data_IF_904030065985
#
_entry.id   IF_904030065985
#
_cell.length_a   1.000
_cell.length_b   1.000
_cell.length_c   1.000
_cell.angle_alpha   90.00
_cell.angle_beta   90.00
_cell.angle_gamma   90.00
#
_symmetry.space_group_name_H-M   'P 1'
#
loop_
_entity.id
_entity.type
_entity.pdbx_description
1 polymer ?
#
# COMPACT_ATOMS: atom_id res chain seq x y z
N UNK A 1 45.40 -61.21 -43.88
CA UNK A 1 45.99 -60.79 -42.18
C UNK A 1 45.74 -59.60 -41.82
N UNK A 2 44.55 -59.94 -40.45
CA UNK A 2 44.98 -60.65 -39.37
C UNK A 2 46.41 -59.99 -38.99
N UNK A 3 46.23 -59.07 -38.04
CA UNK A 3 46.65 -59.26 -36.58
C UNK A 3 45.88 -58.30 -35.72
N UNK A 4 45.93 -58.61 -34.25
CA UNK A 4 45.19 -57.96 -33.28
C UNK A 4 46.41 -58.18 -31.88
N UNK A 5 46.58 -57.79 -31.23
CA UNK A 5 45.04 -56.56 -30.18
C UNK A 5 46.74 -55.74 -29.23
N UNK A 6 45.94 -54.46 -28.54
CA UNK A 6 46.11 -54.20 -27.12
C UNK A 6 45.07 -53.17 -27.26
N UNK A 7 44.64 -53.24 -26.23
CA UNK A 7 43.88 -51.82 -25.21
C UNK A 7 44.26 -51.88 -24.39
N UNK A 8 43.90 -50.20 -24.28
CA UNK A 8 44.08 -49.14 -22.84
C UNK A 8 43.68 -48.84 -22.44
N UNK A 9 42.39 -48.29 -21.60
CA UNK A 9 41.59 -47.20 -21.54
C UNK A 9 42.54 -46.74 -20.37
N UNK A 10 42.03 -44.92 -20.28
CA UNK A 10 41.47 -44.48 -19.24
C UNK A 10 40.91 -43.42 -19.30
N UNK A 11 39.83 -42.96 -18.93
CA UNK A 11 38.98 -41.61 -18.78
C UNK A 11 39.66 -40.26 -18.10
N UNK A 12 39.12 -39.51 -19.02
CA UNK A 12 38.77 -38.19 -17.74
C UNK A 12 38.40 -37.44 -19.02
N UNK A 13 36.36 -37.13 -18.24
CA UNK A 13 35.57 -35.85 -19.11
C UNK A 13 35.60 -34.48 -18.37
N UNK A 14 35.99 -33.70 -19.63
CA UNK A 14 35.86 -32.39 -19.42
C UNK A 14 34.63 -32.41 -19.75
N UNK A 15 33.65 -31.81 -18.86
CA UNK A 15 32.32 -31.74 -18.76
C UNK A 15 32.50 -30.14 -18.20
N UNK A 16 31.97 -29.22 -19.26
CA UNK A 16 31.77 -27.91 -19.00
C UNK A 16 30.94 -27.86 -17.66
N UNK A 17 32.06 -26.92 -16.80
CA UNK A 17 31.34 -26.69 -15.72
C UNK A 17 30.50 -25.46 -15.54
N UNK A 18 29.28 -25.73 -15.51
CA UNK A 18 27.74 -24.58 -15.62
C UNK A 18 28.26 -23.03 -15.07
N UNK A 19 27.71 -21.91 -15.54
CA UNK A 19 28.17 -20.39 -14.70
C UNK A 19 27.35 -20.98 -13.51
N UNK A 20 27.43 -21.21 -12.58
CA UNK A 20 26.23 -21.39 -11.31
C UNK A 20 26.12 -20.48 -9.97
N UNK A 21 27.52 -18.99 -10.40
CA UNK A 21 27.76 -17.50 -9.76
C UNK A 21 26.71 -16.71 -10.36
N UNK A 22 25.86 -16.59 -11.28
CA UNK A 22 24.69 -15.81 -11.99
C UNK A 22 23.72 -15.40 -10.94
N UNK A 23 22.99 -16.63 -10.64
CA UNK A 23 21.56 -16.47 -9.73
C UNK A 23 21.61 -16.48 -8.46
N UNK A 24 22.26 -16.45 -7.66
CA UNK A 24 22.90 -15.53 -6.18
C UNK A 24 23.06 -14.06 -6.55
N UNK A 25 24.23 -13.71 -7.28
CA UNK A 25 24.53 -12.06 -8.18
C UNK A 25 22.89 -11.43 -8.18
N UNK A 26 22.10 -12.14 -8.94
CA UNK A 26 20.88 -11.49 -9.47
C UNK A 26 20.20 -11.67 -7.96
N UNK A 27 19.74 -12.81 -7.58
CA UNK A 27 18.99 -12.39 -6.20
C UNK A 27 19.65 -11.37 -5.02
N UNK A 28 20.61 -11.23 -5.04
CA UNK A 28 21.38 -10.16 -4.31
C UNK A 28 21.29 -9.20 -4.73
N UNK A 29 21.01 -8.73 -5.99
CA UNK A 29 21.22 -7.16 -6.71
C UNK A 29 19.17 -7.47 -6.54
N UNK A 30 18.24 -8.09 -6.96
CA UNK A 30 17.08 -8.62 -6.55
C UNK A 30 16.61 -7.62 -4.86
N UNK A 31 16.86 -8.29 -4.26
CA UNK A 31 16.98 -8.09 -2.82
C UNK A 31 17.50 -6.54 -2.12
N UNK A 32 18.70 -6.02 -3.01
CA UNK A 32 19.10 -4.61 -2.68
C UNK A 32 18.40 -3.98 -3.27
N UNK A 33 17.78 -3.86 -4.65
CA UNK A 33 17.04 -3.02 -5.45
C UNK A 33 15.65 -2.88 -4.57
N UNK A 34 15.14 -3.93 -4.46
CA UNK A 34 13.58 -4.28 -4.31
C UNK A 34 13.26 -3.19 -2.82
N UNK A 35 14.86 -3.27 -1.67
CA UNK A 35 14.89 -2.40 -0.34
C UNK A 35 14.15 -0.90 -0.93
N UNK A 36 15.09 -0.58 -1.96
CA UNK A 36 15.45 0.35 -2.60
C UNK A 36 14.02 1.39 -2.98
N UNK A 37 13.12 0.67 -3.91
CA UNK A 37 11.37 0.65 -4.00
C UNK A 37 10.95 0.69 -2.45
N UNK A 38 10.76 -0.42 -1.71
CA UNK A 38 9.79 0.08 -0.15
C UNK A 38 10.48 1.43 0.31
N UNK A 39 11.57 1.77 0.01
CA UNK A 39 12.02 2.71 0.67
C UNK A 39 11.55 4.20 0.33
N UNK A 40 11.58 4.37 -1.23
CA UNK A 40 10.85 5.59 -2.07
C UNK A 40 8.89 5.30 -1.48
N UNK A 41 8.69 4.14 -1.12
CA UNK A 41 7.13 4.26 -1.10
C UNK A 41 6.63 4.57 0.25
N UNK A 42 8.24 4.41 1.54
CA UNK A 42 7.68 4.74 2.65
C UNK A 42 8.27 6.59 2.92
N UNK A 43 9.33 7.22 2.04
CA UNK A 43 9.42 8.51 1.91
C UNK A 43 8.14 8.92 1.33
N UNK A 44 7.29 8.45 0.28
CA UNK A 44 6.07 9.10 -0.41
C UNK A 44 4.99 8.79 0.53
N UNK A 45 4.97 7.70 1.37
CA UNK A 45 4.23 8.12 2.42
C UNK A 45 4.71 8.93 3.45
N UNK A 46 5.75 9.37 3.86
CA UNK A 46 6.00 10.37 4.50
C UNK A 46 5.59 11.88 3.74
N UNK A 47 5.69 12.38 2.70
CA UNK A 47 5.38 13.10 2.10
C UNK A 47 3.36 13.37 2.30
N UNK A 48 3.04 12.41 2.37
CA UNK A 48 1.51 12.14 2.13
C UNK A 48 0.65 12.29 3.47
N UNK A 49 1.27 11.84 4.35
CA UNK A 49 1.37 11.78 5.69
C UNK A 49 0.79 13.40 6.18
N UNK A 50 -0.79 13.91 6.29
CA UNK A 50 -1.40 14.72 6.95
C UNK A 50 -1.04 15.05 8.67
N UNK A 51 -0.55 16.26 9.33
CA UNK A 51 -0.96 16.06 10.50
C UNK A 51 -2.26 15.44 10.69
N UNK A 52 -2.80 15.46 12.10
CA UNK A 52 -3.84 15.36 12.60
C UNK A 52 -4.06 16.50 12.49
N UNK A 53 -5.35 16.77 12.08
CA UNK A 53 -5.86 18.39 12.24
C UNK A 53 -5.82 18.77 13.59
N UNK A 54 -5.17 19.84 14.01
CA UNK A 54 -5.79 20.85 15.04
C UNK A 54 -7.01 21.22 15.28
N UNK A 55 -7.37 21.70 15.81
CA UNK A 55 -8.90 21.99 15.59
C UNK A 55 -9.97 21.19 15.16
N UNK A 56 -10.24 19.79 15.54
CA UNK A 56 -11.40 19.08 15.20
C UNK A 56 -11.92 19.18 16.28
N UNK A 57 -13.29 19.73 15.98
CA UNK A 57 -14.57 18.99 16.75
C UNK A 57 -14.49 17.54 16.92
N UNK A 58 -14.11 17.04 18.18
CA UNK A 58 -13.50 15.61 18.15
C UNK A 58 -13.99 14.41 17.33
N UNK A 59 -13.26 13.72 17.02
CA UNK A 59 -13.25 12.97 15.64
C UNK A 59 -14.63 11.94 15.98
N UNK A 60 -14.82 11.77 17.16
CA UNK A 60 -15.79 10.90 17.90
C UNK A 60 -17.12 11.56 17.73
N UNK A 61 -17.09 13.14 17.50
CA UNK A 61 -18.11 13.81 16.92
C UNK A 61 -19.10 13.72 15.55
N UNK A 62 -17.75 13.42 14.78
CA UNK A 62 -18.54 13.22 13.01
C UNK A 62 -18.38 11.80 12.72
N UNK A 63 -17.40 11.20 13.39
CA UNK A 63 -16.90 9.54 13.41
C UNK A 63 -17.28 8.38 14.21
N UNK A 64 -18.28 7.71 14.15
CA UNK A 64 -18.42 6.96 15.88
C UNK A 64 -17.62 5.57 15.33
N UNK A 65 -16.82 5.81 16.92
CA UNK A 65 -15.89 4.74 16.81
C UNK A 65 -14.22 4.79 16.09
N UNK A 66 -13.86 3.90 16.28
CA UNK A 66 -12.36 3.82 15.30
C UNK A 66 -13.06 3.78 13.83
N UNK A 67 -12.18 4.19 12.96
CA UNK A 67 -11.85 3.69 11.54
C UNK A 67 -11.98 2.25 11.33
N UNK A 68 -12.68 1.38 10.55
CA UNK A 68 -12.15 0.11 10.00
C UNK A 68 -11.17 0.20 9.40
N UNK A 69 -9.89 -0.32 9.19
CA UNK A 69 -8.64 0.09 8.12
C UNK A 69 -8.30 -1.13 7.55
N UNK A 70 -8.03 -1.11 6.08
CA UNK A 70 -7.51 -2.71 5.03
C UNK A 70 -6.80 -2.44 4.54
N UNK A 71 -5.38 -2.67 5.06
CA UNK A 71 -3.89 -2.39 3.88
C UNK A 71 -3.62 -3.82 3.26
N UNK A 72 -3.08 -3.50 2.26
CA UNK A 72 -2.85 -4.68 1.49
C UNK A 72 -1.22 -3.40 0.47
N UNK A 73 -0.35 -4.83 0.40
CA UNK A 73 1.08 -4.04 0.19
C UNK A 73 1.07 -5.09 -1.21
N UNK A 74 1.64 -4.37 -2.47
CA UNK A 74 1.67 -4.96 -3.77
C UNK A 74 3.47 -4.80 -4.14
N UNK A 75 4.26 -5.55 -4.68
CA UNK A 75 5.33 -4.98 -5.03
C UNK A 75 5.66 -6.01 -6.05
N UNK A 76 6.34 -5.76 -7.09
CA UNK A 76 7.25 -6.45 -8.42
C UNK A 76 8.22 -6.02 -8.77
N UNK A 77 8.72 -7.00 -9.91
CA UNK A 77 9.88 -7.01 -10.78
C UNK A 77 9.77 -7.23 -11.88
N UNK A 78 9.36 -6.41 -13.06
CA UNK A 78 8.88 -7.57 -14.52
C UNK A 78 9.63 -6.25 -15.60
N UNK A 79 9.51 -6.64 -16.94
CA UNK A 79 10.09 -6.08 -17.97
C UNK A 79 9.10 -4.93 -18.32
N UNK A 80 9.53 -3.71 -18.70
CA UNK A 80 9.04 -2.44 -19.12
C UNK A 80 7.52 -2.69 -20.08
N UNK A 81 7.88 -4.33 -21.55
CA UNK A 81 6.68 -4.04 -21.93
C UNK A 81 5.75 -4.53 -21.05
N UNK A 82 5.57 -5.33 -19.99
CA UNK A 82 4.99 -6.08 -19.43
C UNK A 82 4.59 -5.45 -18.34
N UNK A 83 4.98 -4.16 -17.80
CA UNK A 83 4.21 -3.43 -16.46
C UNK A 83 2.97 -3.47 -16.39
N UNK A 84 2.19 -2.47 -17.33
CA UNK A 84 1.35 -2.54 -17.35
C UNK A 84 -0.27 -3.73 -16.89
N UNK A 85 -0.10 -4.97 -17.88
CA UNK A 85 -0.67 -6.15 -17.20
C UNK A 85 0.05 -6.83 -16.03
N UNK A 86 0.68 -7.10 -15.85
CA UNK A 86 1.51 -7.30 -14.74
C UNK A 86 1.09 -6.43 -13.03
N UNK A 87 0.69 -4.84 -13.23
CA UNK A 87 0.20 -4.49 -12.09
C UNK A 87 -1.68 -4.81 -12.23
N UNK A 88 -1.84 -4.88 -13.25
CA UNK A 88 -3.74 -5.51 -13.49
C UNK A 88 -3.91 -6.44 -12.64
N UNK A 89 -2.74 -7.39 -13.24
CA UNK A 89 -2.83 -9.16 -13.10
C UNK A 89 -2.92 -8.95 -11.53
N UNK A 90 -2.29 -8.25 -10.63
CA UNK A 90 -1.84 -8.02 -9.31
C UNK A 90 -3.36 -7.35 -8.53
N UNK A 91 -4.30 -7.15 -9.38
CA UNK A 91 -5.66 -6.20 -8.86
C UNK A 91 -5.29 -5.06 -8.44
N UNK A 92 -4.93 -4.54 -9.05
CA UNK A 92 -4.66 -2.93 -9.03
C UNK A 92 -5.41 -2.12 -10.13
N UNK A 93 -5.98 -0.76 -10.04
CA UNK A 93 -6.80 -0.12 -10.95
C UNK A 93 -5.90 0.15 -11.65
N UNK A 94 -6.59 0.70 -13.21
CA UNK A 94 -6.18 0.97 -14.11
C UNK A 94 -5.24 2.62 -13.80
N UNK A 95 -5.63 3.13 -13.04
CA UNK A 95 -5.23 4.54 -12.82
C UNK A 95 -3.78 4.34 -12.21
N UNK A 96 -3.13 3.29 -11.64
CA UNK A 96 -1.94 2.99 -10.59
C UNK A 96 -1.09 2.50 -11.86
N UNK A 97 -1.65 1.61 -12.86
CA UNK A 97 -1.08 1.34 -14.20
C UNK A 97 -0.83 2.30 -14.90
N UNK A 98 -1.66 3.66 -15.48
CA UNK A 98 -1.18 4.42 -16.04
C UNK A 98 0.10 5.23 -14.72
N UNK A 99 -0.06 5.70 -13.55
CA UNK A 99 0.82 6.19 -13.05
C UNK A 99 2.20 5.45 -13.16
N UNK A 100 2.14 4.00 -12.96
CA UNK A 100 3.75 3.49 -13.17
C UNK A 100 3.61 3.71 -14.40
N UNK A 101 3.19 3.36 -14.77
CA UNK A 101 3.34 3.36 -16.76
C UNK A 101 4.50 4.37 -17.47
N UNK A 102 4.88 6.08 -16.54
CA UNK A 102 5.23 6.63 -16.77
C UNK A 102 6.68 6.39 -16.51
N UNK A 103 7.31 5.14 -16.16
CA UNK A 103 8.43 4.45 -15.91
C UNK A 103 9.00 4.35 -17.77
N UNK A 104 8.32 4.35 -18.39
CA UNK A 104 9.21 4.14 -19.92
C UNK A 104 9.46 5.16 -19.97
N UNK A 105 9.11 6.27 -19.29
CA UNK A 105 10.35 7.91 -19.64
C UNK A 105 10.94 8.07 -18.75
N UNK A 106 10.77 8.25 -17.90
CA UNK A 106 11.43 8.34 -16.34
C UNK A 106 11.80 6.98 -15.75
N UNK A 107 13.29 7.57 -14.94
CA UNK A 107 14.26 6.68 -14.37
C UNK A 107 13.28 6.00 -13.10
N UNK A 108 12.60 6.87 -12.30
CA UNK A 108 11.66 6.76 -11.20
C UNK A 108 10.37 7.30 -11.24
N UNK A 109 9.03 7.02 -10.44
CA UNK A 109 8.34 7.67 -10.17
C UNK A 109 7.62 7.45 -8.66
N UNK A 110 7.20 8.55 -8.30
CA UNK A 110 6.68 8.55 -7.05
C UNK A 110 4.91 8.98 -7.31
N UNK A 111 4.20 8.39 -6.57
CA UNK A 111 2.54 8.59 -6.66
C UNK A 111 1.34 8.41 -5.91
N UNK A 112 0.41 9.38 -5.32
CA UNK A 112 -0.66 8.88 -4.61
C UNK A 112 -1.77 9.12 -5.16
N UNK A 113 -2.88 8.10 -5.18
CA UNK A 113 -4.16 8.37 -5.94
C UNK A 113 -5.04 7.90 -5.21
N UNK A 114 -6.37 8.83 -4.67
CA UNK A 114 -7.23 8.19 -3.88
C UNK A 114 -8.74 8.51 -4.09
N UNK A 115 -9.71 8.35 -3.66
CA UNK A 115 -11.08 8.29 -3.57
C UNK A 115 -11.91 8.41 -2.24
N UNK A 116 -13.01 9.28 -2.59
CA UNK A 116 -13.30 9.52 -1.00
C UNK A 116 -14.90 9.66 -1.47
N UNK A 117 -15.61 9.54 -0.58
CA UNK A 117 -16.60 9.04 -0.77
C UNK A 117 -17.74 8.67 0.43
N UNK A 118 -19.02 9.20 0.51
CA UNK A 118 -20.03 9.42 1.41
C UNK A 118 -21.14 8.86 1.10
N UNK A 119 -21.93 7.60 1.67
CA UNK A 119 -22.92 7.29 1.85
C UNK A 119 -23.99 7.49 2.65
N UNK A 120 -24.54 8.53 1.97
CA UNK A 120 -26.03 9.08 2.66
C UNK A 120 -26.64 8.53 3.19
N UNK A 121 -27.10 7.27 3.01
CA UNK A 121 -28.31 6.40 3.23
C UNK A 121 -27.65 5.53 4.29
N UNK A 122 -26.56 4.93 4.09
CA UNK A 122 -26.12 4.14 5.47
C UNK A 122 -25.23 5.08 6.10
N UNK A 123 -25.31 5.96 6.22
CA UNK A 123 -24.21 7.30 6.93
C UNK A 123 -22.57 6.61 6.69
N UNK A 124 -21.88 6.04 5.57
CA UNK A 124 -20.68 6.10 5.93
C UNK A 124 -19.31 6.77 4.85
N UNK A 125 -18.51 6.90 5.81
CA UNK A 125 -17.25 7.47 4.82
C UNK A 125 -16.45 6.46 4.67
N UNK A 126 -16.07 6.15 3.23
CA UNK A 126 -15.14 5.82 2.88
C UNK A 126 -14.19 6.42 2.24
N UNK A 127 -12.70 6.05 2.37
CA UNK A 127 -11.64 6.82 1.86
C UNK A 127 -10.69 5.56 1.56
N UNK A 128 -10.39 5.40 0.31
CA UNK A 128 -9.36 4.64 -0.49
C UNK A 128 -8.33 5.54 -0.92
N UNK A 129 -6.91 4.77 -0.96
CA UNK A 129 -5.46 5.44 -1.40
C UNK A 129 -4.60 4.15 -1.78
N UNK A 130 -4.20 4.77 -2.60
CA UNK A 130 -2.99 3.46 -3.68
C UNK A 130 -2.04 5.22 -3.58
N UNK A 131 -0.35 4.23 -2.44
CA UNK A 131 0.47 4.93 -2.38
C UNK A 131 1.78 4.25 -3.32
N UNK A 132 2.30 4.86 -3.74
CA UNK A 132 3.71 4.15 -4.87
C UNK A 132 4.81 4.80 -5.46
N UNK A 133 5.67 3.87 -5.31
CA UNK A 133 6.86 4.10 -6.11
C UNK A 133 7.03 3.14 -7.09
N UNK A 134 8.29 3.96 -8.05
CA UNK A 134 9.15 2.58 -8.68
C UNK A 134 10.13 3.03 -9.54
N UNK A 135 10.48 2.31 -10.03
CA UNK A 135 11.88 2.85 -10.77
C UNK A 135 12.41 2.19 -11.81
N UNK A 136 13.73 2.14 -12.81
CA UNK A 136 14.07 1.43 -13.74
C UNK A 136 15.18 1.06 -13.82
N UNK A 137 15.36 0.31 -13.48
CA UNK A 137 16.86 -0.70 -13.17
C UNK A 137 17.76 0.29 -14.66
N UNK A 138 19.04 0.77 -14.25
CA UNK A 138 19.72 1.23 -15.43
C UNK A 138 20.41 0.06 -16.26
N UNK A 139 20.58 -0.93 -16.42
CA UNK A 139 21.32 -2.16 -17.02
C UNK A 139 20.09 -3.33 -17.16
N UNK A 140 18.88 -3.26 -17.12
CA UNK A 140 17.81 -3.93 -17.75
C UNK A 140 16.92 -3.31 -18.72
N UNK A 141 15.90 -3.94 -18.98
CA UNK A 141 14.63 -3.72 -19.34
C UNK A 141 13.69 -3.80 -18.10
N UNK A 142 14.48 -3.54 -17.02
CA UNK A 142 13.74 -4.38 -16.18
C UNK A 142 13.04 -2.79 -15.39
N UNK A 143 11.94 -3.21 -14.30
CA UNK A 143 10.74 -2.14 -13.60
C UNK A 143 10.81 -2.63 -12.46
N UNK A 144 10.53 -1.71 -11.48
CA UNK A 144 10.93 -2.35 -9.85
C UNK A 144 9.70 -1.61 -9.51
N UNK A 145 8.21 -2.13 -8.97
CA UNK A 145 7.19 -1.07 -8.38
C UNK A 145 6.99 -1.61 -6.98
N UNK A 146 6.58 -0.88 -5.94
CA UNK A 146 5.73 -1.08 -4.74
C UNK A 146 4.56 -0.12 -4.57
N UNK A 147 3.32 -0.70 -4.37
CA UNK A 147 2.29 0.16 -4.28
C UNK A 147 1.40 -0.70 -2.57
N UNK A 148 1.05 0.29 -1.85
CA UNK A 148 -0.10 0.22 -0.63
C UNK A 148 -1.14 0.29 -1.19
N UNK A 149 -1.95 -0.04 -1.04
CA UNK A 149 -3.29 -0.09 -0.74
C UNK A 149 -4.21 -0.26 0.59
N UNK A 150 -4.57 1.17 1.16
CA UNK A 150 -5.20 1.45 2.13
C UNK A 150 -6.93 2.07 1.95
N UNK A 151 -7.51 1.22 2.43
CA UNK A 151 -9.19 1.40 2.60
C UNK A 151 -9.51 1.17 4.25
N UNK A 152 -10.23 2.99 4.45
CA UNK A 152 -10.33 3.33 5.92
C UNK A 152 -12.00 3.44 5.43
N UNK A 153 -12.75 2.93 6.26
CA UNK A 153 -14.12 2.95 6.72
C UNK A 153 -14.86 3.30 8.35
N UNK A 154 -15.77 4.81 8.04
CA UNK A 154 -15.62 4.73 9.16
C UNK A 154 -17.63 5.14 9.28
N UNK A 155 -18.40 5.14 10.47
CA UNK A 155 -19.80 5.37 10.36
C UNK A 155 -19.42 6.60 11.13
N UNK A 156 -20.62 7.48 10.21
CA UNK A 156 -20.87 8.96 10.57
C UNK A 156 -21.95 8.69 11.57
N UNK A 157 -21.91 10.17 12.52
CA UNK A 157 -22.94 10.72 13.34
C UNK A 157 -24.00 11.56 12.39
N UNK A 158 -25.01 11.23 12.58
CA UNK A 158 -26.02 12.06 12.31
C UNK A 158 -26.38 12.90 12.74
N UNK A 159 -26.15 14.13 12.24
CA UNK A 159 -26.80 15.46 12.34
C UNK A 159 -27.94 15.76 12.09
N UNK A 160 -28.57 16.65 12.74
CA UNK A 160 -29.84 17.35 13.03
C UNK A 160 -30.24 18.72 12.96
N UNK A 161 -30.81 19.71 12.59
CA UNK A 161 -30.98 21.14 13.45
C UNK A 161 -32.40 21.20 13.96
N UNK A 162 -32.07 22.34 14.61
CA UNK A 162 -33.62 22.01 15.30
C UNK A 162 -34.30 22.98 14.75
N UNK A 163 -35.30 22.61 14.33
CA UNK A 163 -36.64 23.22 14.03
C UNK A 163 -37.67 23.71 14.02
N UNK A 164 -37.78 24.74 14.72
CA UNK A 164 -39.04 25.68 15.62
C UNK A 164 -40.44 25.21 14.74
N UNK A 165 -41.20 24.32 15.05
CA UNK A 165 -42.76 23.84 14.61
C UNK A 165 -43.77 24.69 14.88
N UNK A 166 -44.96 25.08 14.49
CA UNK A 166 -45.96 25.86 15.46
C UNK A 166 -47.46 25.22 14.53
N UNK A 167 -48.16 24.77 15.11
CA UNK A 167 -49.78 24.16 14.82
C UNK A 167 -50.31 24.95 15.93
N UNK A 168 -51.32 25.40 15.34
CA UNK A 168 -52.11 26.39 15.95
C UNK A 168 -53.74 25.73 15.39
N UNK A 169 -54.46 25.16 16.38
CA UNK A 169 -55.98 24.66 16.43
C UNK A 169 -56.93 26.14 16.55
N UNK A 170 -57.72 26.14 15.93
CA UNK A 170 -59.12 27.02 15.91
C UNK A 170 -60.34 25.94 17.16
N UNK A 171 -60.75 26.43 18.11
CA UNK A 171 -61.73 26.02 18.92
C UNK A 171 -62.61 26.91 19.46
N UNK A 172 -63.82 27.19 19.22
CA UNK A 172 -64.90 27.39 19.72
C UNK A 172 -64.73 29.36 19.32
N UNK A 173 -63.95 29.95 18.03
CA UNK A 173 -63.64 31.03 17.59
C UNK A 173 -62.22 31.63 18.48
N UNK A 174 -61.56 31.06 19.62
CA UNK A 174 -60.29 31.06 19.68
C UNK A 174 -59.31 30.47 19.07
N UNK A 175 -58.19 30.74 18.41
CA UNK A 175 -56.92 30.57 17.55
C UNK A 175 -55.99 30.03 18.82
N UNK A 176 -55.80 28.76 19.47
CA UNK A 176 -54.22 28.42 20.32
C UNK A 176 -53.28 27.94 19.53
N UNK A 177 -51.82 27.85 19.44
CA UNK A 177 -51.25 27.59 19.12
C UNK A 177 -50.42 27.13 19.96
N UNK A 178 -49.41 25.83 19.69
CA UNK A 178 -48.59 25.06 20.38
C UNK A 178 -47.64 25.20 19.21
N UNK A 179 -46.50 25.85 20.05
CA UNK A 179 -44.58 25.77 19.62
C UNK A 179 -44.17 24.44 19.93
N UNK A 180 -43.29 23.90 19.30
CA UNK A 180 -42.44 23.14 19.82
C UNK A 180 -40.88 23.20 18.75
N UNK A 181 -40.03 22.67 19.11
CA UNK A 181 -38.78 22.43 18.27
C UNK A 181 -38.88 20.66 18.15
N UNK A 182 -38.46 20.74 16.56
CA UNK A 182 -38.04 19.48 15.89
C UNK A 182 -36.88 19.19 15.60
N UNK A 183 -36.72 17.85 15.49
CA UNK A 183 -34.91 17.67 15.46
C UNK A 183 -34.56 17.08 13.67
N UNK A 184 -35.04 17.97 12.55
CA UNK A 184 -34.45 17.37 11.29
C UNK A 184 -33.39 16.66 10.97
N UNK A 185 -32.80 15.63 10.47
CA UNK A 185 -31.51 15.39 9.55
C UNK A 185 -31.44 16.32 8.68
N UNK A 186 -30.28 16.90 9.08
CA UNK A 186 -29.26 18.03 8.17
C UNK A 186 -28.33 17.89 7.28
N UNK A 187 -27.68 16.38 7.37
CA UNK A 187 -26.75 16.15 6.19
C UNK A 187 -25.36 16.61 7.04
N UNK A 188 -24.40 16.37 6.69
CA UNK A 188 -23.34 16.90 6.40
C UNK A 188 -22.65 18.20 6.09
N UNK A 189 -22.12 19.16 6.21
CA UNK A 189 -21.53 20.16 5.88
C UNK A 189 -20.33 20.06 5.05
N UNK A 190 -19.75 21.03 4.11
CA UNK A 190 -18.83 20.83 3.21
C UNK A 190 -17.36 20.41 4.41
N UNK A 191 -17.52 21.50 5.45
CA UNK A 191 -16.32 20.92 6.59
C UNK A 191 -16.10 19.92 7.23
N UNK A 192 -17.38 19.98 7.47
CA UNK A 192 -17.98 18.63 8.15
C UNK A 192 -17.09 17.40 7.68
N UNK A 193 -17.59 17.20 6.37
CA UNK A 193 -16.60 16.74 5.37
C UNK A 193 -15.45 16.47 4.88
N UNK A 194 -14.66 17.72 4.72
CA UNK A 194 -13.40 17.61 4.61
C UNK A 194 -12.59 17.16 6.08
N UNK A 195 -13.26 16.99 7.13
CA UNK A 195 -12.98 16.46 8.48
C UNK A 195 -13.20 15.52 8.68
N UNK A 196 -14.22 14.99 7.87
CA UNK A 196 -13.88 13.08 7.96
C UNK A 196 -12.91 12.52 7.23
N UNK A 197 -12.85 12.93 5.97
CA UNK A 197 -11.77 12.80 4.97
C UNK A 197 -10.80 12.54 5.54
N UNK A 198 -10.47 13.48 6.04
CA UNK A 198 -9.20 14.56 6.36
C UNK A 198 -8.63 13.23 7.82
N UNK A 199 -9.85 13.15 8.67
CA UNK A 199 -9.73 11.48 9.54
C UNK A 199 -9.45 10.47 9.42
N UNK A 200 -10.24 9.89 8.43
CA UNK A 200 -9.93 8.69 7.29
C UNK A 200 -8.72 8.29 6.55
N UNK A 201 -8.60 9.91 5.57
CA UNK A 201 -7.23 9.95 5.72
C UNK A 201 -5.64 9.68 6.53
N UNK A 202 -5.84 10.06 7.18
CA UNK A 202 -5.03 9.79 8.30
C UNK A 202 -4.88 8.63 8.86
N UNK A 203 -6.06 7.63 8.96
CA UNK A 203 -5.77 6.08 9.33
C UNK A 203 -5.72 5.34 8.67
N UNK A 204 -6.00 5.93 7.04
CA UNK A 204 -5.27 5.08 6.02
C UNK A 204 -4.26 5.30 5.74
N UNK A 205 -3.17 6.03 5.84
CA UNK A 205 -1.77 6.50 5.52
C UNK A 205 -0.85 6.00 6.91
N UNK A 206 -1.55 5.92 8.01
CA UNK A 206 -1.24 5.38 9.26
C UNK A 206 -1.01 3.88 9.14
N UNK A 207 -1.80 3.44 8.59
CA UNK A 207 -1.98 1.84 8.28
C UNK A 207 -0.94 1.47 6.86
N UNK A 208 -0.92 2.67 6.38
CA UNK A 208 0.06 1.74 4.99
C UNK A 208 1.54 2.04 5.85
N UNK A 209 1.63 3.23 6.68
CA UNK A 209 3.03 3.16 7.19
C UNK A 209 3.61 2.32 8.00
N UNK A 210 2.72 1.66 9.01
CA UNK A 210 2.85 0.65 9.92
C UNK A 210 2.68 -0.79 8.64
N UNK A 211 2.40 -1.41 7.53
CA UNK A 211 2.23 -2.08 7.13
C UNK A 211 3.81 -1.97 6.36
N UNK A 212 3.86 -1.31 5.66
CA UNK A 212 5.32 -0.95 4.89
C UNK A 212 7.03 -1.42 6.19
N UNK A 213 6.49 -0.80 7.34
CA UNK A 213 7.41 -0.88 9.03
C UNK A 213 7.81 -2.37 9.04
N UNK A 214 6.21 -2.71 9.30
CA UNK A 214 6.57 -4.60 9.42
C UNK A 214 7.44 -5.20 9.00
N UNK A 215 6.62 -4.63 6.88
CA UNK A 215 7.50 -5.36 5.82
C UNK A 215 9.05 -5.18 5.95
N UNK A 216 9.50 -4.17 6.21
CA UNK A 216 11.09 -3.20 6.58
C UNK A 216 11.36 -4.37 7.57
N UNK A 217 10.72 -4.33 8.65
CA UNK A 217 11.74 -5.05 9.93
C UNK A 217 11.73 -6.50 9.35
N UNK A 218 10.44 -6.92 9.27
CA UNK A 218 10.90 -8.75 8.57
C UNK A 218 11.95 -8.95 7.51
N UNK A 219 12.02 -7.70 6.55
CA UNK A 219 13.42 -7.98 5.18
C UNK A 219 14.69 -7.34 6.15
N UNK A 220 14.86 -7.30 7.60
CA UNK A 220 16.25 -6.55 7.80
C UNK A 220 16.31 -7.90 8.82
N UNK A 221 15.32 -8.56 9.66
CA UNK A 221 15.48 -9.99 10.82
C UNK A 221 16.05 -11.40 9.62
N UNK A 222 15.36 -11.20 8.95
CA UNK A 222 15.55 -12.16 7.62
C UNK A 222 17.31 -12.48 7.24
N UNK A 223 17.81 -10.94 6.87
CA UNK A 223 18.96 -10.73 6.51
C UNK A 223 20.14 -11.30 7.57
N UNK A 224 19.21 -10.68 8.59
CA UNK A 224 20.36 -11.07 10.13
C UNK A 224 20.50 -12.69 10.53
N UNK A 225 19.34 -13.18 9.81
CA UNK A 225 19.51 -14.55 10.00
C UNK A 225 20.33 -15.42 8.79
N UNK A 226 19.94 -15.05 7.51
CA UNK A 226 20.80 -15.27 6.60
C UNK A 226 22.61 -14.91 6.60
N UNK A 227 22.93 -13.96 7.21
CA UNK A 227 24.04 -13.93 7.15
C UNK A 227 24.41 -14.08 8.20
N UNK A 228 24.07 -14.54 9.44
CA UNK A 228 24.71 -15.30 10.29
C UNK A 228 25.11 -16.75 10.35
N UNK A 229 23.68 -17.57 9.70
CA UNK A 229 23.89 -19.20 9.07
C UNK A 229 25.25 -19.26 8.03
N UNK A 230 25.50 -17.69 7.31
CA UNK A 230 26.65 -17.57 6.21
C UNK A 230 27.79 -17.37 6.92
N UNK A 231 28.05 -16.85 8.31
CA UNK A 231 29.01 -16.87 9.00
C UNK A 231 29.27 -18.39 9.73
N UNK A 232 28.00 -18.79 10.39
CA UNK A 232 28.40 -20.13 11.17
C UNK A 232 28.74 -21.41 10.05
N UNK A 233 28.92 -21.25 8.41
CA UNK A 233 29.16 -22.43 7.94
C UNK A 233 30.91 -21.89 7.83
N UNK A 234 31.13 -20.48 7.70
CA UNK A 234 32.55 -20.29 7.31
C UNK A 234 33.85 -20.29 8.24
N UNK A 235 32.63 -20.32 9.56
CA UNK A 235 33.30 -20.91 10.91
C UNK A 235 33.59 -22.62 10.97
N UNK A 236 32.84 -23.27 10.35
CA UNK A 236 33.04 -24.78 10.39
C UNK A 236 33.83 -25.30 9.53
N UNK A 237 33.80 -24.93 8.06
CA UNK A 237 34.92 -24.89 7.52
C UNK A 237 36.38 -24.58 7.07
N UNK A 238 36.48 -23.94 8.48
CA UNK A 238 37.87 -23.75 9.07
C UNK A 238 38.50 -24.49 10.82
N UNK A 239 37.78 -25.48 10.77
CA UNK A 239 38.27 -26.28 11.51
C UNK A 239 38.26 -27.84 11.31
N UNK A 240 38.98 -28.10 10.26
CA UNK A 240 39.35 -29.55 9.73
C UNK A 240 40.68 -28.69 9.08
N UNK A 241 41.40 -28.55 9.57
CA UNK A 241 43.45 -28.90 9.69
C UNK A 241 43.85 -29.17 10.66
#
# INVERSE_FOLDING_TARGET
>A
MRLSVLIACLSLSCWAVSPAMSGFALRALSRRSEAGVVSAVLRQIGRVASKQPRNTICPTCLIQGTPRVRTRAVKGSVSRSKLRAAVLARGLPAEVASRLQALTFARSVLFQTFRFEVDSLVRRGHYETYIGAGRRLTDSDTVEFGVVHSVATGQLVAKTTPVRRRKCKRRFFIKRCRSWTDRVPRGLTAQELRQVEAALRHSAVASASAKLKRLGIRARSRRQAETAVESEKFDLDFQDD
#
